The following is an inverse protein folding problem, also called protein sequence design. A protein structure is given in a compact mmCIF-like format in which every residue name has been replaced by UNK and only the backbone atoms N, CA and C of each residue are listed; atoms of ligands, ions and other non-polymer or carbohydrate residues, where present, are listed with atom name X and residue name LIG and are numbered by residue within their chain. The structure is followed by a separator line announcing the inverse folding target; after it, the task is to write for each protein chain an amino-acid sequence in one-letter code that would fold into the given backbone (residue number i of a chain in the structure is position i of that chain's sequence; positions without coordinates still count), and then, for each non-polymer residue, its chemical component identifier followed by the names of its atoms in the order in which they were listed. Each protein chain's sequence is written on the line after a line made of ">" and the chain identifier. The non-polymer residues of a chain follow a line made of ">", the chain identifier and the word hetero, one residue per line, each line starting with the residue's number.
data_IF_269184949894
#
_entry.id   IF_269184949894
#
_cell.length_a   1.000
_cell.length_b   1.000
_cell.length_c   1.000
_cell.angle_alpha   90.00
_cell.angle_beta   90.00
_cell.angle_gamma   90.00
#
_symmetry.space_group_name_H-M   'P 1'
#
loop_
_entity.id
_entity.type
_entity.pdbx_description
1 polymer ?
#
# COMPACT_ATOMS: atom_id res chain seq x y z
N UNK A 1 -3.87 9.02 -6.97
CA UNK A 1 -3.46 8.49 -5.67
C UNK A 1 -3.29 7.01 -5.78
N UNK A 2 -2.70 6.01 -5.38
CA UNK A 2 -3.06 5.09 -5.04
C UNK A 2 -3.82 4.47 -3.75
N UNK A 3 -3.84 3.03 -3.41
CA UNK A 3 -4.38 2.47 -2.27
C UNK A 3 -3.86 1.58 -1.51
N UNK A 4 -3.64 1.49 -0.83
CA UNK A 4 -3.01 0.04 0.25
C UNK A 4 -4.11 -0.26 1.39
N UNK A 5 -4.68 -1.23 1.56
CA UNK A 5 -5.32 -1.85 2.86
C UNK A 5 -4.70 -2.49 3.64
N UNK A 6 -4.87 -2.74 4.64
CA UNK A 6 -4.38 -2.97 5.85
C UNK A 6 -4.54 -3.49 6.72
N UNK A 7 -4.40 -4.26 8.14
CA UNK A 7 -4.79 -4.27 9.55
C UNK A 7 -4.70 -3.39 10.22
N UNK A 8 -5.57 -2.91 11.17
CA UNK A 8 -5.75 -1.67 12.45
C UNK A 8 -4.24 -2.11 12.86
N UNK A 9 -3.60 -2.78 13.59
CA UNK A 9 -2.58 -3.19 13.78
C UNK A 9 -1.36 -3.14 13.31
N UNK A 10 -1.17 -2.86 11.99
CA UNK A 10 0.27 -2.29 11.25
C UNK A 10 -0.06 -0.70 10.95
N UNK A 11 -1.51 0.13 10.96
CA UNK A 11 -1.41 1.16 10.75
C UNK A 11 0.04 2.28 11.20
N UNK A 12 0.19 2.30 12.21
CA UNK A 12 1.00 2.93 13.40
C UNK A 12 2.14 2.77 12.79
N UNK A 13 2.80 1.49 12.59
CA UNK A 13 3.96 1.28 12.21
C UNK A 13 4.36 1.49 10.56
N UNK A 14 3.22 1.65 9.86
CA UNK A 14 3.27 1.96 8.58
C UNK A 14 3.30 3.78 8.31
N UNK A 15 2.35 4.32 9.50
CA UNK A 15 2.54 5.54 9.68
C UNK A 15 3.96 6.48 9.61
N UNK A 16 4.71 5.44 10.75
CA UNK A 16 6.10 5.88 11.40
C UNK A 16 7.17 5.74 10.57
N UNK A 17 6.99 4.44 9.42
CA UNK A 17 8.14 3.47 8.69
C UNK A 17 8.24 3.63 7.29
N UNK A 18 6.63 4.06 7.04
CA UNK A 18 6.05 3.76 5.85
C UNK A 18 5.45 2.20 5.37
N UNK A 19 5.65 2.07 3.96
CA UNK A 19 5.08 0.52 3.37
C UNK A 19 6.33 -0.07 3.10
N UNK A 20 6.99 -1.12 3.59
CA UNK A 20 8.04 -1.20 3.52
C UNK A 20 8.00 -3.12 3.27
N UNK A 21 9.30 -3.32 2.13
CA UNK A 21 8.59 -4.65 1.75
C UNK A 21 8.70 -5.58 2.30
N UNK A 22 9.04 -5.56 3.92
CA UNK A 22 9.54 -6.44 4.40
C UNK A 22 8.67 -6.59 5.96
N UNK A 23 7.15 -6.56 5.67
CA UNK A 23 6.44 -5.71 6.64
C UNK A 23 5.78 -7.27 7.22
N UNK A 24 5.80 -6.91 8.81
CA UNK A 24 5.35 -8.44 9.64
C UNK A 24 6.03 -9.48 9.20
N UNK A 25 7.36 -9.44 8.94
CA UNK A 25 8.27 -10.24 9.11
C UNK A 25 8.49 -11.22 7.91
N UNK A 26 8.04 -10.72 7.08
CA UNK A 26 7.87 -11.45 5.58
C UNK A 26 8.29 -10.62 4.72
N UNK A 27 9.40 -11.16 4.18
CA UNK A 27 10.07 -10.46 2.88
C UNK A 27 9.60 -10.95 1.56
N UNK A 28 8.67 -9.51 0.94
CA UNK A 28 8.07 -9.56 -0.42
C UNK A 28 9.05 -8.72 -1.20
N UNK A 29 8.99 -9.00 -2.64
CA UNK A 29 9.64 -8.30 -3.23
C UNK A 29 9.21 -6.93 -3.69
N UNK A 30 8.26 -6.56 -3.59
CA UNK A 30 6.63 -5.49 -3.96
C UNK A 30 5.58 -5.43 -2.84
N UNK A 31 5.38 -3.99 -2.82
CA UNK A 31 3.81 -3.86 -2.02
C UNK A 31 3.06 -3.58 -3.03
N UNK A 32 1.55 -4.01 -2.58
CA UNK A 32 0.19 -3.89 -3.26
C UNK A 32 -0.02 -3.08 -3.65
N UNK A 33 -0.69 -1.85 -4.13
CA UNK A 33 -1.30 -0.71 -4.11
C UNK A 33 -2.36 -1.12 -5.35
N UNK A 34 -3.66 -0.38 -5.05
CA UNK A 34 -4.70 -0.55 -6.40
C UNK A 34 -5.36 0.81 -6.25
N UNK A 35 -5.38 1.33 -7.90
CA UNK A 35 -6.69 2.02 -8.19
C UNK A 35 -7.89 2.78 -7.53
N UNK A 36 -8.72 1.24 -7.46
CA UNK A 36 -9.92 1.22 -6.71
C UNK A 36 -9.84 1.17 -4.93
N UNK A 37 -10.42 2.77 -4.83
CA UNK A 37 -10.27 2.38 -2.92
C UNK A 37 -11.15 1.94 -2.33
N UNK A 38 -11.71 0.67 -3.22
CA UNK A 38 -13.48 0.39 -2.65
C UNK A 38 -12.59 -1.75 -2.79
N UNK A 39 -11.54 -1.61 -3.77
CA UNK A 39 -10.75 -3.18 -3.74
C UNK A 39 -11.03 -4.25 -3.43
N UNK A 40 -11.13 -3.84 -2.05
CA UNK A 40 -10.04 -4.74 -0.59
C UNK A 40 -10.64 -4.35 0.23
N UNK A 41 -11.76 -3.60 0.38
CA UNK A 41 -12.07 -3.61 1.61
C UNK A 41 -13.02 -4.17 2.45
N UNK A 42 -12.61 -4.88 3.30
CA UNK A 42 -13.21 -5.89 3.99
C UNK A 42 -14.00 -5.52 5.23
N UNK A 43 -14.51 -5.80 6.48
CA UNK A 43 -14.82 -5.08 7.70
C UNK A 43 -13.47 -5.69 9.11
N UNK A 44 -13.16 -4.51 9.26
CA UNK A 44 -12.18 -4.18 10.31
C UNK A 44 -10.77 -3.91 9.24
N UNK A 45 -10.59 -3.89 8.40
CA UNK A 45 -9.65 -3.54 7.49
C UNK A 45 -9.35 -1.55 7.38
N UNK A 46 -8.65 -0.81 7.37
CA UNK A 46 -7.94 0.30 6.87
C UNK A 46 -7.63 0.58 5.89
N UNK A 47 -8.29 1.72 4.98
CA UNK A 47 -7.75 2.27 3.73
C UNK A 47 -6.59 3.13 3.79
N UNK A 48 -5.85 3.34 2.84
CA UNK A 48 -4.65 4.20 3.27
C UNK A 48 -4.16 4.75 1.79
N UNK A 49 -4.29 5.92 1.54
CA UNK A 49 -3.82 6.52 0.66
C UNK A 49 -2.36 6.67 0.23
N UNK A 50 -1.74 6.35 -0.46
CA UNK A 50 -0.19 6.83 -1.17
C UNK A 50 -0.05 7.36 -2.01
N UNK A 51 0.36 8.51 -1.74
CA UNK A 51 0.69 10.04 -2.67
C UNK A 51 2.12 9.29 -3.92
N UNK A 52 1.88 8.88 -4.91
CA UNK A 52 2.84 8.05 -5.77
C UNK A 52 3.56 9.42 -6.87
N UNK A 53 3.35 10.56 -6.60
CA UNK A 53 3.62 11.67 -7.41
C UNK A 53 5.22 11.90 -6.89
N UNK A 54 6.01 11.67 -7.89
CA UNK A 54 7.38 11.95 -7.96
C UNK A 54 8.09 10.96 -6.86
N UNK A 55 7.57 9.79 -6.67
CA UNK A 55 7.69 8.80 -5.76
C UNK A 55 9.40 8.27 -6.87
N UNK A 56 10.31 7.90 -6.49
CA UNK A 56 11.39 7.61 -7.18
C UNK A 56 11.10 5.54 -7.22
N UNK A 57 10.32 5.23 -6.63
CA UNK A 57 10.01 3.88 -7.29
C UNK A 57 9.37 2.90 -8.10
N UNK A 58 10.11 2.25 -8.93
CA UNK A 58 9.63 1.31 -9.76
C UNK A 58 8.62 0.83 -9.45
N UNK A 59 7.40 0.97 -10.53
CA UNK A 59 6.13 0.49 -10.40
C UNK A 59 5.79 -0.29 -11.88
N UNK A 60 4.90 -1.37 -11.86
CA UNK A 60 4.35 -2.37 -12.71
C UNK A 60 2.71 -2.70 -12.51
N UNK A 61 2.44 -2.13 -13.63
CA UNK A 61 0.97 -2.38 -13.67
C UNK A 61 0.75 -3.42 -15.03
N UNK A 62 0.02 -4.31 -15.41
CA UNK A 62 -0.56 -4.74 -13.69
C UNK A 62 0.77 -5.58 -12.95
N UNK A 63 0.50 -5.93 -11.64
CA UNK A 63 1.45 -6.54 -10.94
C UNK A 63 0.89 -7.86 -11.06
N UNK A 64 0.11 -8.42 -11.62
CA UNK A 64 0.17 -9.95 -11.59
C UNK A 64 -1.47 -9.85 -12.69
N UNK A 65 -0.85 -10.62 -13.95
CA UNK A 65 -1.85 -10.66 -14.98
C UNK A 65 -3.43 -10.88 -14.45
N UNK A 66 -4.21 -10.30 -14.98
CA UNK A 66 -5.70 -10.50 -14.89
C UNK A 66 -5.98 -9.66 -13.37
N UNK A 67 -5.42 -9.13 -12.81
CA UNK A 67 -5.53 -8.02 -11.68
C UNK A 67 -5.25 -6.69 -11.85
N UNK A 68 -6.12 -5.98 -10.87
CA UNK A 68 -6.16 -4.68 -11.10
C UNK A 68 -5.18 -4.02 -9.66
N UNK A 69 -4.03 -4.57 -9.32
CA UNK A 69 -3.48 -4.32 -8.49
C UNK A 69 -2.14 -3.73 -9.60
N UNK A 70 -1.34 -3.26 -8.89
CA UNK A 70 -0.14 -2.47 -8.80
C UNK A 70 1.24 -2.71 -7.89
N UNK A 71 2.28 -3.06 -8.58
CA UNK A 71 3.67 -3.44 -7.53
C UNK A 71 4.48 -2.42 -7.28
N UNK A 72 4.71 -1.90 -6.35
CA UNK A 72 5.80 -0.77 -6.19
C UNK A 72 7.06 -1.69 -6.04
N UNK A 73 7.98 -1.48 -6.45
CA UNK A 73 9.44 -2.33 -6.35
C UNK A 73 10.10 -1.82 -5.56
N UNK A 74 9.87 -0.90 -4.07
CA UNK A 74 10.76 -0.59 -3.02
C UNK A 74 10.09 -0.36 -2.21
N UNK A 75 10.24 0.87 -0.70
CA UNK A 75 9.41 0.89 0.37
C UNK A 75 9.10 2.33 -0.01
N UNK A 76 8.14 2.58 0.32
CA UNK A 76 7.06 3.88 0.39
C UNK A 76 7.31 4.25 1.81
N UNK A 77 7.88 5.77 1.80
CA UNK A 77 8.13 6.50 3.35
C UNK A 77 6.67 6.91 3.35
N UNK A 78 6.83 7.29 4.44
CA UNK A 78 5.63 7.60 5.50
C UNK A 78 4.88 9.34 5.45
N UNK A 79 6.09 10.25 4.73
CA UNK A 79 5.23 11.29 4.07
C UNK A 79 4.64 11.17 3.08
N UNK A 80 4.33 10.20 2.68
CA UNK A 80 3.38 9.51 1.01
C UNK A 80 2.13 8.92 1.53
N UNK A 81 1.84 8.69 2.77
CA UNK A 81 0.93 7.69 3.17
C UNK A 81 0.13 8.54 4.10
N UNK A 82 -1.29 8.31 4.17
CA UNK A 82 -2.25 8.81 4.85
C UNK A 82 -3.80 7.70 5.61
N UNK A 83 -4.48 7.84 5.99
CA UNK A 83 -5.35 7.17 6.44
C UNK A 83 -6.28 8.21 5.63
N UNK A 84 -7.26 6.86 4.98
CA UNK A 84 -8.17 7.50 4.21
C UNK A 84 -9.57 7.14 4.54
N UNK A 85 -9.71 6.11 5.21
CA UNK A 85 -10.71 5.40 5.88
C UNK A 85 -10.94 4.11 6.71
N UNK A 86 -11.23 4.06 7.41
CA UNK A 86 -11.19 2.73 8.61
C UNK A 86 -12.71 2.05 8.66
N UNK A 87 -12.85 0.56 8.56
CA UNK A 87 -14.12 0.24 8.75
C UNK A 87 -14.06 -0.67 9.86
#
# INVERSE_FOLDING_TARGET
>A
MLYHVTRPENVESILKEGLLRNHDGHKSAFVFLSEDPDSWMDKGLVLLGVDVDGLNVRMTNPCIENTDEICAWGDIPPSRIKVIKEK
#
